data_IF_524815358430
#
_entry.id   IF_524815358430
#
_cell.length_a   1.000
_cell.length_b   1.000
_cell.length_c   1.000
_cell.angle_alpha   90.00
_cell.angle_beta   90.00
_cell.angle_gamma   90.00
#
_symmetry.space_group_name_H-M   'P 1'
#
loop_
_entity.id
_entity.type
_entity.pdbx_description
1 polymer ?
#
# COMPACT_ATOMS: atom_id res chain seq x y z
N UNK A 1 -16.89 1.98 16.15
CA UNK A 1 -15.62 2.75 15.71
C UNK A 1 -15.79 3.11 14.71
N UNK A 2 -15.22 4.76 14.68
CA UNK A 2 -14.54 5.49 13.47
C UNK A 2 -13.50 4.68 12.48
N UNK A 3 -13.53 3.95 11.36
CA UNK A 3 -12.66 3.53 11.11
C UNK A 3 -11.63 4.62 10.43
N UNK A 4 -10.38 4.22 11.56
CA UNK A 4 -8.82 4.87 11.63
C UNK A 4 -9.02 5.08 9.97
N UNK A 5 -8.84 6.44 9.55
CA UNK A 5 -8.29 7.19 8.28
C UNK A 5 -7.06 6.64 7.49
N UNK A 6 -7.02 5.58 6.47
CA UNK A 6 -5.76 5.09 6.69
C UNK A 6 -4.95 6.16 5.77
N UNK A 7 -3.58 6.26 6.08
CA UNK A 7 -2.53 6.98 5.67
C UNK A 7 -2.14 6.05 4.31
N UNK A 8 -2.72 6.87 3.37
CA UNK A 8 -2.21 5.96 2.11
C UNK A 8 -0.96 6.61 0.98
N UNK A 9 -0.76 7.84 1.77
CA UNK A 9 0.44 8.67 1.08
C UNK A 9 0.28 9.17 0.08
N UNK A 10 -0.47 9.35 -0.35
CA UNK A 10 -0.87 10.31 -1.54
C UNK A 10 -1.01 9.10 -2.93
N UNK A 11 -0.73 9.96 -4.24
CA UNK A 11 -0.93 9.20 -5.61
C UNK A 11 0.41 8.97 -5.79
N UNK A 12 0.72 8.10 -6.00
CA UNK A 12 1.84 6.53 -6.45
C UNK A 12 2.55 7.91 -7.26
N UNK A 13 2.07 8.27 -8.12
CA UNK A 13 2.67 8.78 -10.01
C UNK A 13 2.30 10.73 -9.91
N UNK A 14 2.89 11.21 -10.41
CA UNK A 14 2.88 12.26 -10.61
C UNK A 14 1.56 12.63 -11.59
N UNK A 15 0.38 13.32 -11.14
CA UNK A 15 -0.72 13.74 -11.61
C UNK A 15 -0.48 14.93 -12.70
N UNK A 16 -0.74 15.46 -14.12
CA UNK A 16 -0.43 16.03 -14.64
C UNK A 16 0.04 17.58 -13.69
N UNK A 17 0.86 18.16 -13.16
CA UNK A 17 1.02 19.38 -12.50
C UNK A 17 0.01 20.96 -12.79
N UNK A 18 -0.28 20.70 -14.27
CA UNK A 18 -1.35 21.78 -14.76
C UNK A 18 -2.54 21.68 -14.81
N UNK A 19 -2.92 20.33 -14.88
CA UNK A 19 -3.94 20.16 -15.01
C UNK A 19 -4.82 19.66 -12.88
N UNK A 20 -3.98 19.35 -12.58
CA UNK A 20 -4.16 19.13 -10.96
C UNK A 20 -4.44 20.51 -10.07
N UNK A 21 -3.28 21.34 -10.75
CA UNK A 21 -3.54 22.65 -9.88
C UNK A 21 -4.14 23.63 -10.42
N UNK A 22 -5.17 23.24 -11.57
CA UNK A 22 -6.54 23.94 -11.91
C UNK A 22 -6.73 22.88 -12.86
N UNK A 23 -8.15 21.93 -11.61
CA UNK A 23 -8.61 20.86 -11.96
C UNK A 23 -10.23 21.35 -12.87
N UNK A 24 -10.59 22.84 -12.70
CA UNK A 24 -11.81 23.39 -13.36
C UNK A 24 -12.84 22.97 -12.06
N UNK A 25 -13.05 21.74 -11.67
CA UNK A 25 -13.97 21.66 -10.50
C UNK A 25 -13.34 20.24 -9.69
N UNK A 26 -14.17 20.19 -8.94
CA UNK A 26 -13.83 18.97 -8.06
C UNK A 26 -14.32 17.70 -8.61
N UNK A 27 -15.13 17.51 -9.43
CA UNK A 27 -14.88 16.24 -10.23
C UNK A 27 -13.78 15.50 -10.88
N UNK A 28 -13.18 16.81 -11.44
CA UNK A 28 -11.75 16.72 -12.13
C UNK A 28 -10.94 16.41 -11.35
N UNK A 29 -10.56 17.16 -10.14
CA UNK A 29 -10.05 17.05 -8.97
C UNK A 29 -9.64 15.51 -8.41
N UNK A 30 -10.80 15.12 -8.18
CA UNK A 30 -10.77 13.81 -7.64
C UNK A 30 -10.69 12.43 -8.89
N UNK A 31 -10.91 12.99 -10.13
CA UNK A 31 -9.99 11.79 -11.09
C UNK A 31 -9.13 11.87 -11.46
N UNK A 32 -8.40 13.07 -10.98
CA UNK A 32 -6.72 12.90 -10.95
C UNK A 32 -6.15 12.38 -9.76
N UNK A 33 -7.20 11.89 -8.82
CA UNK A 33 -6.39 11.52 -7.85
C UNK A 33 -7.01 10.03 -7.79
N UNK A 34 -7.68 9.66 -8.79
CA UNK A 34 -8.27 8.04 -8.76
C UNK A 34 -7.06 7.14 -8.92
N UNK A 35 -6.11 7.40 -9.38
CA UNK A 35 -4.42 6.67 -9.36
C UNK A 35 -4.17 5.64 -8.45
N UNK A 36 -3.46 5.33 -8.27
CA UNK A 36 -2.94 4.28 -7.06
C UNK A 36 -2.34 4.73 -6.12
N UNK A 37 -2.44 4.52 -4.57
CA UNK A 37 -1.91 5.51 -3.78
C UNK A 37 -0.49 4.89 -3.62
N UNK A 38 0.88 5.76 -2.96
CA UNK A 38 1.57 5.51 -2.80
C UNK A 38 1.78 4.34 -1.51
N UNK A 39 0.74 3.75 -0.88
CA UNK A 39 0.75 2.90 0.04
C UNK A 39 0.26 1.34 -0.79
N UNK A 40 -0.25 1.71 -1.97
CA UNK A 40 -0.51 0.60 -3.02
C UNK A 40 0.31 0.16 -3.06
N UNK A 41 1.60 1.11 -4.13
CA UNK A 41 2.74 1.08 -4.70
C UNK A 41 3.46 0.43 -4.44
N UNK A 42 3.99 0.68 -2.90
CA UNK A 42 4.83 0.11 -2.34
C UNK A 42 4.69 -1.22 -1.83
N UNK A 43 3.16 -1.51 -1.79
CA UNK A 43 2.76 -2.94 -1.30
C UNK A 43 2.97 -3.72 -2.95
N UNK A 44 2.36 -3.57 -3.79
CA UNK A 44 2.66 -4.17 -5.08
C UNK A 44 3.99 -4.43 -5.38
N UNK A 45 5.00 -3.39 -5.01
CA UNK A 45 6.40 -4.01 -5.11
C UNK A 45 6.81 -4.80 -4.34
N UNK A 46 6.78 -5.00 -2.77
CA UNK A 46 6.92 -5.71 -2.01
C UNK A 46 6.58 -7.10 -2.69
N UNK A 47 5.25 -7.28 -2.71
CA UNK A 47 4.49 -8.58 -3.27
C UNK A 47 5.04 -8.81 -4.21
N UNK A 48 5.63 -8.25 -5.13
CA UNK A 48 6.23 -8.94 -6.53
C UNK A 48 7.28 -9.87 -6.07
N UNK A 49 8.21 -9.88 -5.36
CA UNK A 49 9.24 -10.16 -4.82
C UNK A 49 8.61 -11.09 -3.77
N UNK A 50 8.03 -11.02 -2.48
CA UNK A 50 7.86 -11.88 -2.56
C UNK A 50 7.19 -13.11 -2.63
N UNK A 51 6.21 -12.66 -3.90
CA UNK A 51 5.67 -13.93 -4.96
C UNK A 51 6.25 -14.82 -5.36
N UNK A 52 7.56 -14.29 -5.83
CA UNK A 52 8.26 -14.72 -6.88
C UNK A 52 9.38 -15.27 -5.98
N UNK A 53 9.49 -15.29 -4.77
CA UNK A 53 10.34 -16.17 -3.86
C UNK A 53 9.72 -17.43 -3.66
N UNK A 54 8.13 -17.44 -3.98
CA UNK A 54 7.26 -19.08 -3.43
C UNK A 54 7.41 -18.56 -1.87
N UNK A 55 7.11 -17.14 -1.67
CA UNK A 55 6.88 -17.05 0.13
C UNK A 55 5.75 -17.56 0.32
N UNK A 56 6.02 -18.90 1.59
CA UNK A 56 5.29 -18.88 2.50
C UNK A 56 5.79 -17.88 4.13
N UNK A 57 4.24 -17.89 5.23
CA UNK A 57 4.31 -16.75 5.78
C UNK A 57 4.60 -17.58 6.91
N UNK A 58 5.96 -17.28 7.66
CA UNK A 58 5.51 -18.27 9.19
C UNK A 58 5.42 -16.55 10.42
N UNK A 59 4.08 -17.27 10.96
CA UNK A 59 3.89 -16.41 11.86
C UNK A 59 4.24 -17.21 13.38
N UNK A 60 4.48 -16.34 14.24
CA UNK A 60 4.75 -17.22 15.55
C UNK A 60 3.51 -16.94 16.72
N UNK A 61 2.89 -17.95 16.94
CA UNK A 61 1.56 -17.53 18.25
C UNK A 61 2.07 -18.30 19.10
N UNK A 62 1.23 -18.02 20.41
CA UNK A 62 1.27 -18.43 21.92
C UNK A 62 1.52 -19.82 21.59
N UNK A 63 0.78 -20.90 20.58
CA UNK A 63 0.83 -22.34 20.25
C UNK A 63 1.96 -22.65 19.25
N UNK A 64 2.81 -21.89 18.85
CA UNK A 64 4.19 -22.69 18.02
C UNK A 64 4.70 -21.61 16.64
N UNK A 65 4.73 -22.25 15.62
CA UNK A 65 5.06 -21.67 14.55
C UNK A 65 3.50 -22.05 13.52
N UNK A 66 2.89 -21.22 12.86
CA UNK A 66 2.15 -21.15 11.96
C UNK A 66 2.21 -21.06 10.70
N UNK A 67 2.85 -22.12 10.00
CA UNK A 67 3.18 -21.23 8.28
C UNK A 67 1.77 -21.16 7.35
N UNK A 68 1.53 -19.84 6.79
CA UNK A 68 0.55 -19.35 5.83
C UNK A 68 0.86 -20.05 4.90
N UNK A 69 -0.33 -20.63 3.90
CA UNK A 69 0.06 -20.04 2.00
C UNK A 69 0.77 -18.72 1.71
N UNK A 70 1.29 -18.56 0.71
CA UNK A 70 1.80 -17.21 0.79
C UNK A 70 0.43 -16.29 -0.42
N UNK A 71 -0.30 -16.90 -0.96
CA UNK A 71 -1.72 -16.36 -1.43
C UNK A 71 -2.61 -15.91 -0.29
N UNK A 72 -2.42 -16.15 0.92
CA UNK A 72 -2.98 -15.45 1.83
C UNK A 72 -2.12 -14.57 2.67
N UNK A 73 -0.89 -14.74 2.93
CA UNK A 73 0.12 -14.29 3.82
C UNK A 73 1.05 -12.97 3.49
N UNK A 74 1.06 -13.72 1.88
CA UNK A 74 1.78 -12.35 1.57
C UNK A 74 1.04 -11.11 1.15
N UNK A 75 -0.07 -10.92 1.27
CA UNK A 75 -1.07 -9.57 0.32
C UNK A 75 -0.79 -8.83 1.71
N UNK A 76 -0.78 -8.84 3.30
CA UNK A 76 -0.85 -8.53 4.19
C UNK A 76 0.28 -8.14 5.08
N UNK A 77 1.27 -8.92 4.62
CA UNK A 77 2.74 -8.95 4.85
C UNK A 77 3.15 -7.49 3.71
N UNK A 78 2.94 -7.45 2.46
CA UNK A 78 3.34 -6.39 1.50
C UNK A 78 2.97 -4.97 1.77
N UNK A 79 1.62 -5.38 2.53
CA UNK A 79 1.39 -3.77 3.53
C UNK A 79 1.61 -3.74 4.33
N UNK A 80 2.39 -3.92 5.56
CA UNK A 80 3.17 -3.80 6.72
C UNK A 80 4.99 -3.27 6.07
N UNK A 81 5.19 -3.99 4.78
CA UNK A 81 6.71 -2.97 4.40
C UNK A 81 5.95 -1.52 3.87
N UNK A 82 4.53 -1.05 2.87
CA UNK A 82 3.94 -0.08 3.00
C UNK A 82 4.24 0.76 4.30
N UNK A 83 3.59 -0.03 4.97
CA UNK A 83 3.48 0.87 5.90
C UNK A 83 4.45 1.69 6.80
N UNK A 84 5.38 0.58 6.72
CA UNK A 84 6.88 1.00 7.16
C UNK A 84 7.86 2.01 6.40
N UNK A 85 7.42 1.83 5.22
CA UNK A 85 7.94 3.14 3.92
C UNK A 85 7.13 4.37 4.15
N UNK A 86 6.03 4.60 4.63
CA UNK A 86 5.39 5.36 4.82
C UNK A 86 5.86 6.63 5.92
N UNK A 87 6.27 5.53 7.01
CA UNK A 87 6.47 5.63 8.55
C UNK A 87 7.73 6.90 8.54
N UNK A 88 8.70 6.37 7.68
CA UNK A 88 10.02 5.95 7.32
C UNK A 88 9.92 7.35 6.63
N UNK A 89 9.31 8.14 6.04
CA UNK A 89 9.36 9.26 5.00
C UNK A 89 8.79 10.49 5.96
N UNK A 90 8.00 9.94 6.96
CA UNK A 90 7.39 11.18 7.77
C UNK A 90 8.39 11.37 9.13
N UNK A 91 9.64 10.88 9.65
CA UNK A 91 10.63 10.96 10.27
C UNK A 91 11.11 11.69 9.98
#
# INVERSE_FOLDING_TARGET
MDPKAINDGGPAFPCDPFVASKPGNETVAKRLAEGMTLRDYFAAKAMQALIMMGATVTKHTPEGELTIPGRVGVPPLAYEYADAMLAAREA
#
